data_IF_370029262880
#
_entry.id   IF_370029262880
#
_cell.length_a   1.000
_cell.length_b   1.000
_cell.length_c   1.000
_cell.angle_alpha   90.00
_cell.angle_beta   90.00
_cell.angle_gamma   90.00
#
_symmetry.space_group_name_H-M   'P 1'
#
loop_
_entity.id
_entity.type
_entity.pdbx_description
1 polymer ?
#
# COMPACT_ATOMS: atom_id res chain seq x y z
N UNK A 1 -6.65 23.23 -6.89
CA UNK A 1 -5.59 22.82 -5.97
C UNK A 1 -5.67 20.95 -6.46
N UNK A 2 -4.38 20.83 -7.27
CA UNK A 2 -4.20 19.53 -8.01
C UNK A 2 -4.64 17.97 -7.36
N UNK A 3 -5.70 18.15 -7.20
CA UNK A 3 -5.66 16.14 -6.97
C UNK A 3 -4.70 15.23 -6.80
N UNK A 4 -4.01 14.85 -5.76
CA UNK A 4 -2.84 13.77 -5.94
C UNK A 4 -3.62 12.46 -6.53
N UNK A 5 -2.91 11.84 -7.12
CA UNK A 5 -3.70 10.52 -8.04
C UNK A 5 -3.64 10.20 -6.58
N UNK A 6 -5.03 9.04 -6.19
CA UNK A 6 -4.68 7.99 -5.74
C UNK A 6 -4.16 7.08 -6.22
N UNK A 7 -3.26 5.74 -4.82
CA UNK A 7 -2.84 4.74 -5.65
C UNK A 7 -4.10 4.00 -6.85
N UNK A 8 -5.34 4.02 -5.84
CA UNK A 8 -6.59 3.56 -6.67
C UNK A 8 -6.25 4.21 -7.78
N UNK A 9 -6.37 5.41 -8.51
CA UNK A 9 -6.58 6.58 -9.32
C UNK A 9 -5.67 5.53 -10.84
N UNK A 10 -4.34 5.21 -10.38
CA UNK A 10 -3.19 5.11 -10.81
C UNK A 10 -3.59 3.29 -11.41
N UNK A 11 -4.24 2.64 -10.21
CA UNK A 11 -4.68 1.61 -10.64
C UNK A 11 -6.10 1.44 -11.43
N UNK A 12 -7.11 2.30 -11.31
CA UNK A 12 -7.96 2.42 -12.89
C UNK A 12 -7.63 2.66 -14.26
N UNK A 13 -6.10 3.49 -14.07
CA UNK A 13 -5.65 4.55 -15.15
C UNK A 13 -4.01 2.73 -15.77
N UNK A 14 -4.28 1.79 -14.79
CA UNK A 14 -3.53 1.00 -15.65
C UNK A 14 -1.70 0.97 -15.53
N UNK A 15 -1.76 2.21 -14.64
CA UNK A 15 -0.19 2.38 -14.80
C UNK A 15 0.45 1.72 -13.37
N UNK A 16 -0.36 1.13 -12.89
CA UNK A 16 -0.19 0.26 -11.73
C UNK A 16 -0.90 -0.99 -12.04
N UNK A 17 -0.12 -2.08 -11.73
CA UNK A 17 -1.18 -3.67 -11.81
C UNK A 17 -0.99 -4.17 -10.81
N UNK A 18 -2.03 -4.99 -10.21
CA UNK A 18 -2.58 -5.83 -8.99
C UNK A 18 -1.07 -6.13 -8.79
N UNK A 19 -0.42 -7.02 -9.78
CA UNK A 19 1.01 -8.23 -9.29
C UNK A 19 2.15 -6.78 -8.48
N UNK A 20 1.91 -5.76 -9.18
CA UNK A 20 2.94 -4.45 -8.11
C UNK A 20 2.70 -4.47 -6.66
N UNK A 21 1.52 -4.26 -6.93
CA UNK A 21 0.73 -3.85 -5.52
C UNK A 21 0.42 -5.27 -4.42
N UNK A 22 0.63 -6.07 -5.06
CA UNK A 22 0.90 -7.52 -4.58
C UNK A 22 2.67 -6.82 -3.94
N UNK A 23 3.19 -6.84 -4.81
CA UNK A 23 4.28 -7.00 -4.24
C UNK A 23 4.85 -6.27 -3.29
N UNK A 24 4.42 -5.01 -3.19
CA UNK A 24 4.47 -3.88 -2.52
C UNK A 24 4.20 -4.85 -0.77
N UNK A 25 3.04 -5.35 -1.31
CA UNK A 25 2.35 -6.12 0.29
C UNK A 25 3.40 -6.98 0.38
N UNK A 26 3.78 -7.62 -0.37
CA UNK A 26 4.77 -8.64 0.05
C UNK A 26 6.03 -8.63 0.72
N UNK A 27 6.58 -7.03 0.40
CA UNK A 27 7.62 -6.37 0.76
C UNK A 27 7.50 -5.99 2.18
N UNK A 28 6.08 -5.56 2.39
CA UNK A 28 5.78 -5.33 3.69
C UNK A 28 5.58 -5.86 4.56
N UNK A 29 5.10 -7.04 4.02
CA UNK A 29 4.85 -8.80 4.96
C UNK A 29 6.63 -9.12 5.50
N UNK A 30 7.32 -8.68 4.25
CA UNK A 30 8.58 -9.75 4.92
C UNK A 30 9.60 -8.75 5.99
N UNK A 31 9.46 -7.44 5.16
CA UNK A 31 9.92 -6.15 5.92
C UNK A 31 8.96 -4.82 6.08
N UNK A 32 9.17 -4.86 7.86
CA UNK A 32 7.60 -4.26 8.21
C UNK A 32 8.13 -2.47 7.90
N UNK A 33 9.58 -2.30 7.48
CA UNK A 33 10.18 -1.23 7.45
C UNK A 33 10.80 -1.06 5.87
N UNK A 34 9.97 -1.57 4.86
CA UNK A 34 10.72 -1.46 3.59
C UNK A 34 10.92 -0.27 3.10
N UNK A 35 10.38 0.85 3.76
CA UNK A 35 10.73 2.44 2.99
C UNK A 35 10.13 2.13 1.94
N UNK A 36 10.50 3.35 1.07
CA UNK A 36 9.44 3.73 -0.38
C UNK A 36 9.81 2.46 -1.15
N UNK A 37 8.57 1.73 -1.62
CA UNK A 37 8.80 0.61 -2.45
C UNK A 37 8.61 1.87 -3.57
N UNK A 38 9.10 1.21 -4.84
CA UNK A 38 8.85 1.56 -6.22
C UNK A 38 7.71 0.32 -6.94
N UNK A 39 6.89 1.43 -7.10
CA UNK A 39 5.69 0.63 -8.07
C UNK A 39 5.11 0.95 -9.00
N UNK A 40 4.92 0.47 -10.14
CA UNK A 40 4.31 0.82 -11.55
C UNK A 40 5.77 1.63 -12.11
N UNK A 41 5.43 2.45 -13.68
CA UNK A 41 6.72 3.34 -14.11
C UNK A 41 6.24 4.86 -13.53
N UNK A 42 7.72 5.22 -12.44
CA UNK A 42 7.80 6.07 -12.06
C UNK A 42 6.68 7.02 -10.56
N UNK A 43 6.37 5.64 -10.08
CA UNK A 43 5.60 5.48 -8.44
C UNK A 43 6.38 4.89 -7.70
N UNK A 44 6.24 5.83 -6.47
CA UNK A 44 7.22 5.50 -5.01
C UNK A 44 5.82 5.73 -3.99
N UNK A 45 5.68 4.21 -3.24
CA UNK A 45 4.75 4.38 -2.12
C UNK A 45 5.75 3.94 -1.00
N UNK A 46 5.34 4.57 0.83
CA UNK A 46 5.84 4.13 1.49
C UNK A 46 4.47 2.79 2.30
N UNK A 47 5.05 1.51 2.42
CA UNK A 47 3.50 0.74 3.14
C UNK A 47 3.54 1.16 4.06
N UNK A 48 4.72 1.45 4.92
CA UNK A 48 4.36 1.88 6.62
C UNK A 48 3.77 3.28 6.61
N UNK A 49 3.80 4.21 5.74
CA UNK A 49 3.22 5.69 5.86
C UNK A 49 1.85 5.36 5.42
N UNK A 50 1.82 4.42 4.28
CA UNK A 50 0.19 4.38 4.08
C UNK A 50 -0.73 3.45 5.20
N UNK A 51 0.11 2.07 5.46
CA UNK A 51 -0.48 1.88 7.05
C UNK A 51 -1.06 2.64 8.07
N UNK A 52 0.38 3.42 8.35
CA UNK A 52 0.18 4.21 9.58
C UNK A 52 -0.63 5.36 9.38
N UNK A 53 -1.38 5.60 8.35
CA UNK A 53 -2.54 6.50 7.87
C UNK A 53 -3.75 6.47 7.96
N UNK A 54 -3.77 4.83 7.77
CA UNK A 54 -5.22 3.98 7.88
C UNK A 54 -5.29 3.58 9.26
N UNK A 55 -6.34 4.15 9.39
CA UNK A 55 -6.59 3.47 11.15
C UNK A 55 -7.29 1.55 10.91
N UNK A 56 -7.79 1.63 9.89
CA UNK A 56 -7.96 0.04 9.62
C UNK A 56 -6.77 -1.35 9.30
N UNK A 57 -6.16 -0.48 8.75
CA UNK A 57 -4.96 -1.50 8.55
C UNK A 57 -3.97 -1.20 9.80
N UNK A 58 -3.61 -0.10 10.57
CA UNK A 58 -3.01 -0.17 11.80
C UNK A 58 -3.43 -1.36 12.91
N UNK A 59 -4.97 -0.77 12.96
CA UNK A 59 -5.55 -1.65 13.90
C UNK A 59 -5.56 -2.84 13.63
N UNK A 60 -5.70 -3.43 12.69
CA UNK A 60 -6.17 -4.56 12.59
C UNK A 60 -4.31 -5.77 12.34
N UNK A 61 -3.16 -5.17 11.81
CA UNK A 61 -1.96 -5.45 12.28
C UNK A 61 -1.50 -5.37 14.01
N UNK A 62 -2.20 -4.77 14.16
CA UNK A 62 -2.06 -5.13 16.07
C UNK A 62 -2.63 -6.56 16.64
N UNK A 63 -3.81 -6.77 15.75
CA UNK A 63 -4.46 -8.09 16.08
C UNK A 63 -3.99 -9.70 15.82
N UNK A 64 -3.64 -9.64 17.27
CA UNK A 64 -3.03 -11.06 17.34
C UNK A 64 -3.68 -12.58 16.92
N UNK A 65 -5.25 -12.04 16.76
CA UNK A 65 -6.16 -13.08 15.90
C UNK A 65 -6.25 -12.65 14.33
N UNK A 66 -5.47 -11.11 13.89
CA UNK A 66 -5.73 -11.59 12.35
C UNK A 66 -4.79 -12.40 11.74
N UNK A 67 -5.45 -13.21 11.08
CA UNK A 67 -5.19 -14.04 9.88
C UNK A 67 -3.97 -13.26 9.01
N UNK A 68 -2.81 -13.91 8.54
CA UNK A 68 -1.66 -13.07 7.52
C UNK A 68 -2.76 -13.04 6.26
N UNK A 69 -3.81 -13.58 5.85
CA UNK A 69 -4.64 -13.24 4.72
C UNK A 69 -5.68 -12.07 4.84
N UNK A 70 -5.55 -12.03 6.09
CA UNK A 70 -6.59 -10.26 6.70
C UNK A 70 -5.85 -9.30 6.60
N UNK A 71 -4.69 -9.15 7.24
CA UNK A 71 -3.89 -8.40 7.62
C UNK A 71 -3.20 -7.93 5.93
N UNK A 72 -2.89 -9.34 5.33
CA UNK A 72 -2.67 -8.26 3.61
C UNK A 72 -4.00 -7.83 2.61
N UNK A 73 -4.80 -8.24 3.17
CA UNK A 73 -6.31 -7.40 2.27
C UNK A 73 -5.95 -6.25 2.98
N UNK A 74 -5.86 -6.18 4.43
CA UNK A 74 -6.11 -4.71 5.39
C UNK A 74 -4.73 -3.79 4.79
N UNK A 75 -3.30 -4.39 4.70
CA UNK A 75 -2.49 -3.44 3.75
C UNK A 75 -2.53 -3.53 2.58
N UNK A 76 -3.37 -3.99 2.15
CA UNK A 76 -3.46 -3.78 0.42
C UNK A 76 -4.15 -2.75 0.33
N UNK A 77 -5.92 -2.53 1.12
CA UNK A 77 -6.25 -1.72 1.09
C UNK A 77 -5.83 -0.24 1.53
N UNK A 78 -5.20 -0.39 2.83
CA UNK A 78 -4.35 0.73 2.71
C UNK A 78 -3.38 1.51 1.72
N UNK A 79 -2.37 0.31 1.49
CA UNK A 79 -1.61 1.15 -0.16
C UNK A 79 -2.76 1.26 -1.05
N UNK A 80 -3.59 0.69 -1.59
CA UNK A 80 -4.77 1.55 -2.57
C UNK A 80 -5.54 2.84 -2.72
N UNK A 81 -5.61 2.83 -1.12
CA UNK A 81 -6.33 3.88 -0.48
C UNK A 81 -5.34 5.18 -0.31
N UNK A 82 -4.07 5.02 -0.17
CA UNK A 82 -2.70 6.02 0.15
C UNK A 82 -2.47 7.02 -1.24
N UNK A 83 -1.83 8.25 -0.88
CA UNK A 83 -1.44 9.09 -2.18
C UNK A 83 -0.21 8.55 -2.06
N UNK A 84 0.20 7.52 -3.41
CA UNK A 84 2.00 7.78 -3.86
C UNK A 84 2.48 8.76 -4.20
N UNK A 85 3.90 9.06 -4.50
CA UNK A 85 4.58 9.99 -4.51
C UNK A 85 5.25 9.83 -5.82
N UNK A 86 5.12 10.59 -6.94
CA UNK A 86 5.85 10.85 -8.29
C UNK A 86 7.53 10.58 -8.28
N UNK A 87 8.17 9.79 -8.64
CA UNK A 87 9.21 10.16 -8.93
C UNK A 87 9.96 10.79 -10.37
#
# INVERSE_FOLDING_TARGET
MAKRPMTLDLFTTLDIVDDDVSAVVDAYLADPTPGSVAFGDGFRIDPAVAVASHPFARTLIDQPWADTGLRRAAIRAAILLAEPERV
#
